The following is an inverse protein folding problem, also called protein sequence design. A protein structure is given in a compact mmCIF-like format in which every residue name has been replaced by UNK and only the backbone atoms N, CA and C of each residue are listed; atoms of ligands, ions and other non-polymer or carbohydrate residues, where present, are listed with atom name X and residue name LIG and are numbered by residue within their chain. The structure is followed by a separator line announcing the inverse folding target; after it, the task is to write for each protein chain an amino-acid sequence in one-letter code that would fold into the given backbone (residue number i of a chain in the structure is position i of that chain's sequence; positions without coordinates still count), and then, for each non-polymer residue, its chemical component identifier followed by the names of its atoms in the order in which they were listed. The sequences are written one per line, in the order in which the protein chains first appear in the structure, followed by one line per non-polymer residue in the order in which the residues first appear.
data_IF_063753591572
#
_entry.id   IF_063753591572
#
_cell.length_a   1.000
_cell.length_b   1.000
_cell.length_c   1.000
_cell.angle_alpha   90.00
_cell.angle_beta   90.00
_cell.angle_gamma   90.00
#
_symmetry.space_group_name_H-M   'P 1'
#
loop_
_entity.id
_entity.type
_entity.pdbx_description
1 polymer ?
#
# COMPACT_ATOMS: atom_id res chain seq x y z
N UNK A 1 20.08 -3.03 -8.24
CA UNK A 1 19.02 -2.77 -7.00
C UNK A 1 18.58 -1.28 -7.84
N UNK A 2 17.29 -1.53 -8.40
CA UNK A 2 16.47 0.02 -8.40
C UNK A 2 16.53 1.14 -7.05
N UNK A 3 16.73 1.93 -7.15
CA UNK A 3 16.93 3.17 -6.42
C UNK A 3 15.76 3.65 -6.03
N UNK A 4 15.68 4.20 -5.30
CA UNK A 4 14.45 5.68 -5.24
C UNK A 4 14.82 6.45 -4.75
N UNK A 5 15.08 7.39 -5.94
CA UNK A 5 15.74 9.07 -5.45
C UNK A 5 14.00 9.78 -4.80
N UNK A 6 14.47 9.96 -3.64
CA UNK A 6 13.85 10.62 -2.89
C UNK A 6 13.84 12.13 -2.38
N UNK A 7 13.36 12.97 -3.54
CA UNK A 7 13.52 14.34 -2.90
C UNK A 7 12.56 14.87 -2.73
N UNK A 8 11.28 14.21 -2.52
CA UNK A 8 9.97 15.20 -2.77
C UNK A 8 9.24 14.76 -1.13
N UNK A 9 9.04 15.74 -0.07
CA UNK A 9 8.49 16.08 0.49
C UNK A 9 6.83 16.03 0.14
N UNK A 10 5.74 15.50 -0.10
CA UNK A 10 5.04 15.81 -0.06
C UNK A 10 3.99 15.85 0.90
N UNK A 11 4.41 15.83 2.09
CA UNK A 11 3.54 16.43 2.89
C UNK A 11 3.84 18.68 3.29
N UNK A 12 4.62 19.17 2.54
CA UNK A 12 5.00 20.32 2.59
C UNK A 12 4.06 21.07 2.60
N UNK A 13 3.61 22.12 3.51
CA UNK A 13 2.44 23.15 3.30
C UNK A 13 0.82 22.62 2.98
N UNK A 14 1.13 21.21 3.31
CA UNK A 14 -0.42 20.43 3.40
C UNK A 14 -1.07 20.56 4.88
N UNK A 15 -2.51 20.79 4.65
CA UNK A 15 -3.50 21.14 5.78
C UNK A 15 -3.34 19.83 6.90
N UNK A 16 -3.07 20.43 7.80
CA UNK A 16 -2.53 19.57 9.24
C UNK A 16 -3.93 19.93 10.15
N UNK A 17 -4.37 19.12 10.97
CA UNK A 17 -5.05 18.75 12.28
C UNK A 17 -4.64 18.45 13.20
N UNK A 18 -4.78 18.80 14.82
CA UNK A 18 -4.49 18.28 15.91
C UNK A 18 -5.88 18.63 17.36
N UNK A 19 -5.39 17.25 17.88
CA UNK A 19 -6.61 17.28 19.26
C UNK A 19 -5.98 18.11 19.82
N UNK A 20 -6.41 18.85 20.53
CA UNK A 20 -6.41 19.98 21.65
C UNK A 20 -5.30 21.28 21.48
N UNK A 21 -5.35 21.61 20.13
CA UNK A 21 -5.24 23.32 19.67
C UNK A 21 -4.64 23.99 20.82
N UNK A 22 -3.57 24.33 20.99
CA UNK A 22 -3.17 25.58 22.23
C UNK A 22 -2.64 26.94 21.30
N UNK A 23 -3.38 27.91 21.69
CA UNK A 23 -3.23 29.19 21.38
C UNK A 23 -2.88 29.50 19.48
N UNK A 24 -1.56 29.83 19.03
CA UNK A 24 -0.80 30.17 17.44
C UNK A 24 -0.03 28.59 16.95
N UNK A 25 -0.10 27.85 18.23
CA UNK A 25 1.19 26.91 17.97
C UNK A 25 0.50 25.52 17.04
N UNK A 26 -0.27 26.19 15.66
CA UNK A 26 -1.10 25.51 15.00
C UNK A 26 -0.50 23.95 14.20
N UNK A 27 -1.52 22.97 14.13
CA UNK A 27 -0.93 22.06 13.46
C UNK A 27 -0.07 21.90 12.06
N UNK A 28 -0.23 22.56 11.37
CA UNK A 28 0.47 23.46 10.25
C UNK A 28 2.47 23.24 10.15
N UNK A 29 2.26 23.79 11.46
CA UNK A 29 4.08 23.92 11.71
C UNK A 29 5.01 22.96 11.55
N UNK A 30 4.22 21.60 11.93
CA UNK A 30 5.23 20.37 11.51
C UNK A 30 4.97 19.74 10.23
N UNK A 31 4.66 20.80 9.35
CA UNK A 31 4.92 20.82 7.93
C UNK A 31 5.06 21.78 6.98
N UNK A 32 5.71 22.90 7.63
CA UNK A 32 6.09 24.08 6.86
C UNK A 32 7.76 23.83 6.87
N UNK A 33 8.57 23.11 6.75
CA UNK A 33 9.79 22.77 6.56
C UNK A 33 10.86 23.32 7.49
N UNK A 34 10.54 23.91 8.43
CA UNK A 34 11.30 24.85 9.21
C UNK A 34 11.44 24.06 10.43
N UNK A 35 12.91 23.54 10.75
CA UNK A 35 13.37 23.14 11.78
C UNK A 35 14.22 24.10 13.12
N UNK A 36 14.41 25.09 12.80
CA UNK A 36 15.42 26.35 13.00
C UNK A 36 15.60 25.99 14.74
N UNK A 37 14.19 25.95 15.37
CA UNK A 37 13.86 25.93 16.75
C UNK A 37 13.03 24.73 16.99
N UNK A 38 13.86 24.07 17.70
CA UNK A 38 13.11 22.70 18.18
C UNK A 38 12.65 22.63 19.78
N UNK A 39 12.23 24.04 20.06
CA UNK A 39 11.34 24.48 21.27
C UNK A 39 9.89 24.10 21.33
N UNK A 40 9.47 23.88 22.35
CA UNK A 40 7.80 23.88 22.42
C UNK A 40 7.20 25.04 22.12
N UNK A 41 7.91 25.83 23.04
CA UNK A 41 7.58 27.41 22.73
C UNK A 41 8.11 28.27 22.13
N UNK A 42 9.14 27.40 20.98
CA UNK A 42 9.17 28.32 19.75
C UNK A 42 8.41 28.47 18.54
N UNK A 43 8.83 28.81 17.16
CA UNK A 43 8.19 29.16 16.28
C UNK A 43 7.40 27.61 14.97
N UNK A 44 8.85 26.74 15.11
CA UNK A 44 8.32 25.96 14.71
C UNK A 44 8.32 24.09 14.89
N UNK A 45 7.54 24.01 15.98
CA UNK A 45 6.98 23.23 16.82
C UNK A 45 5.30 23.43 16.99
N UNK A 46 4.66 22.24 17.09
CA UNK A 46 3.11 22.13 17.03
C UNK A 46 3.54 21.59 18.58
N UNK A 47 2.44 21.81 19.02
CA UNK A 47 2.15 22.24 20.92
C UNK A 47 0.85 22.18 20.99
N UNK A 48 0.23 20.76 21.51
CA UNK A 48 -1.04 20.54 21.92
C UNK A 48 -1.41 20.64 23.15
N UNK A 49 -2.38 20.72 23.78
CA UNK A 49 -2.78 20.49 25.56
C UNK A 49 -2.24 19.06 25.62
N UNK A 50 -1.47 18.92 27.00
CA UNK A 50 -1.00 17.55 27.47
C UNK A 50 -2.42 16.75 28.46
N UNK A 51 -2.67 15.65 28.05
CA UNK A 51 -4.07 15.17 28.29
C UNK A 51 -3.19 13.66 28.30
N UNK A 52 -4.56 12.33 28.20
CA UNK A 52 -4.06 10.89 28.11
C UNK A 52 -3.90 10.56 26.65
N UNK A 53 -4.49 11.50 25.75
CA UNK A 53 -3.97 11.50 24.20
C UNK A 53 -3.66 12.24 23.51
N UNK A 54 -2.86 12.67 22.66
CA UNK A 54 -2.19 13.49 21.33
C UNK A 54 -2.39 12.71 19.99
N UNK A 55 -3.24 13.14 19.19
CA UNK A 55 -3.37 13.02 18.27
C UNK A 55 -2.90 14.45 17.05
N UNK A 56 -2.22 14.10 16.18
CA UNK A 56 -1.86 14.96 15.20
C UNK A 56 -1.96 14.70 13.51
N UNK A 57 -2.66 14.88 12.36
CA UNK A 57 -2.58 14.42 11.33
C UNK A 57 -2.39 15.46 10.39
N UNK A 58 -1.42 14.53 9.01
CA UNK A 58 -1.53 15.77 7.74
C UNK A 58 -2.51 15.25 6.74
N UNK A 59 -3.00 16.05 6.11
CA UNK A 59 -3.98 15.85 5.04
C UNK A 59 -2.69 15.43 3.67
N UNK A 60 -2.95 14.47 2.93
CA UNK A 60 -1.88 14.61 1.63
C UNK A 60 -2.54 15.20 0.50
N UNK A 61 -3.95 15.49 0.26
CA UNK A 61 -5.03 15.65 -0.55
C UNK A 61 -5.53 14.44 -1.24
N UNK A 62 -4.36 13.34 -1.96
CA UNK A 62 -5.55 12.28 -2.43
C UNK A 62 -4.79 11.02 -1.64
N UNK A 63 -5.41 10.10 -2.33
CA UNK A 63 -4.64 8.44 -1.59
C UNK A 63 -3.35 8.74 -2.56
N UNK A 64 -2.03 8.64 -1.76
CA UNK A 64 -0.98 8.59 -3.07
C UNK A 64 -0.14 7.65 -2.27
N UNK A 65 1.19 6.99 -2.56
CA UNK A 65 1.91 6.35 -2.23
C UNK A 65 3.05 6.62 -1.49
N UNK A 66 3.41 5.75 -0.21
CA UNK A 66 3.87 6.60 0.84
C UNK A 66 5.23 5.54 1.15
N UNK A 67 6.30 6.05 0.93
CA UNK A 67 7.83 5.65 0.84
C UNK A 67 8.28 5.10 2.62
N UNK A 68 8.14 6.17 3.34
CA UNK A 68 8.59 6.60 4.74
C UNK A 68 8.25 8.25 5.21
N UNK A 69 8.39 8.07 6.32
CA UNK A 69 7.80 9.33 7.09
C UNK A 69 9.28 9.56 8.28
N UNK A 70 9.70 11.14 7.74
CA UNK A 70 10.51 11.38 9.15
C UNK A 70 9.44 12.03 10.11
N UNK A 71 9.87 11.80 11.26
CA UNK A 71 9.72 12.82 12.28
C UNK A 71 10.85 13.43 12.81
N UNK A 72 10.58 14.90 13.38
CA UNK A 72 11.43 15.74 14.05
C UNK A 72 10.84 15.95 15.24
N UNK A 73 11.38 15.73 16.43
CA UNK A 73 10.72 15.92 17.45
C UNK A 73 10.90 17.25 18.45
N UNK A 74 10.60 17.71 19.44
CA UNK A 74 10.99 18.98 20.39
C UNK A 74 11.80 18.26 21.16
N UNK A 75 13.05 18.90 21.02
CA UNK A 75 14.35 18.34 22.00
C UNK A 75 14.43 19.97 23.16
N UNK A 76 13.44 21.07 23.68
CA UNK A 76 13.59 22.08 23.83
C UNK A 76 15.29 22.68 23.79
N UNK A 77 15.21 22.85 22.76
CA UNK A 77 16.87 23.06 21.89
C UNK A 77 17.96 22.52 23.39
N UNK A 78 17.56 21.71 23.77
CA UNK A 78 18.44 20.65 25.45
C UNK A 78 19.21 19.21 24.26
N UNK A 79 20.16 19.16 25.10
CA UNK A 79 20.49 17.61 24.20
C UNK A 79 19.82 16.30 24.37
N UNK A 80 19.74 15.72 23.54
CA UNK A 80 18.87 14.93 23.10
C UNK A 80 19.00 13.16 23.83
N UNK A 81 19.14 13.33 25.13
CA UNK A 81 19.69 12.35 26.22
C UNK A 81 18.69 11.74 27.29
N UNK A 82 18.41 10.95 27.92
CA UNK A 82 17.82 10.53 28.93
C UNK A 82 17.51 11.47 30.07
N UNK A 83 17.94 12.33 30.18
CA UNK A 83 17.59 13.91 31.14
C UNK A 83 16.51 14.10 30.44
N UNK A 84 16.96 14.31 28.92
CA UNK A 84 15.49 15.20 28.14
C UNK A 84 14.36 14.92 28.64
N UNK A 85 13.39 15.72 29.02
CA UNK A 85 12.05 15.22 29.08
C UNK A 85 11.41 15.02 28.07
N UNK A 86 11.56 15.47 26.78
CA UNK A 86 10.77 15.10 25.99
C UNK A 86 11.12 13.87 25.28
N UNK A 87 12.09 13.62 25.48
CA UNK A 87 12.64 11.34 25.39
C UNK A 87 11.00 10.84 26.28
N UNK A 88 10.74 11.40 27.07
CA UNK A 88 9.45 10.59 27.87
C UNK A 88 7.87 10.79 27.51
N UNK A 89 7.91 12.02 26.42
CA UNK A 89 6.56 12.46 25.92
C UNK A 89 6.39 11.59 24.90
N UNK A 90 7.66 11.59 24.12
CA UNK A 90 7.77 10.97 22.85
C UNK A 90 7.74 9.02 22.80
N UNK A 91 8.11 9.06 24.00
CA UNK A 91 8.13 7.45 24.02
C UNK A 91 6.42 6.73 23.70
N UNK A 92 6.54 5.69 23.00
CA UNK A 92 4.90 4.68 23.07
C UNK A 92 4.09 5.31 21.58
N UNK A 93 4.40 6.80 20.92
CA UNK A 93 4.02 6.82 20.02
C UNK A 93 3.20 5.86 18.91
N UNK A 94 2.66 5.83 18.28
CA UNK A 94 2.46 5.26 17.03
C UNK A 94 2.21 6.18 15.67
N UNK A 95 2.02 5.69 14.59
CA UNK A 95 2.44 6.37 13.54
C UNK A 95 1.43 5.17 12.52
N UNK A 96 -0.04 6.08 11.76
CA UNK A 96 -1.28 5.42 11.02
C UNK A 96 -1.24 6.22 9.61
N UNK A 97 -1.49 5.61 8.75
CA UNK A 97 -1.32 5.59 7.24
C UNK A 97 -3.08 5.51 7.01
N UNK A 98 -4.01 5.83 6.80
CA UNK A 98 -5.34 6.42 6.78
C UNK A 98 -5.83 6.62 5.03
N UNK A 99 -7.24 5.98 4.59
CA UNK A 99 -7.62 6.86 3.82
C UNK A 99 -8.77 8.06 4.37
N UNK A 100 -9.55 8.15 5.79
CA UNK A 100 -10.26 8.72 6.45
C UNK A 100 -9.27 9.34 7.79
N UNK A 101 -9.95 10.25 8.51
CA UNK A 101 -9.18 11.17 9.68
C UNK A 101 -9.30 10.41 10.58
N UNK A 102 -9.67 9.42 11.10
CA UNK A 102 -9.71 8.10 11.93
C UNK A 102 -8.69 7.27 11.71
N UNK A 103 -8.01 7.53 12.62
CA UNK A 103 -6.96 5.88 12.63
C UNK A 103 -7.52 4.84 13.10
N UNK A 104 -8.73 4.54 13.25
CA UNK A 104 -8.90 2.95 13.55
C UNK A 104 -9.38 2.62 11.84
N UNK A 105 -9.36 3.02 11.48
CA UNK A 105 -9.84 2.58 9.70
C UNK A 105 -8.66 2.31 9.05
N UNK A 106 -7.06 2.72 9.46
CA UNK A 106 -5.73 2.84 8.64
C UNK A 106 -5.21 1.67 9.19
N UNK A 107 -3.91 1.79 8.39
CA UNK A 107 -3.04 0.31 9.06
C UNK A 107 -2.15 0.72 10.08
N UNK A 108 -1.78 0.56 10.99
CA UNK A 108 -1.04 0.72 12.11
C UNK A 108 1.14 0.21 11.32
N UNK A 109 1.46 1.53 11.19
CA UNK A 109 2.67 1.61 10.25
C UNK A 109 3.65 1.56 11.26
N UNK A 110 3.58 2.14 12.49
CA UNK A 110 4.83 2.18 12.97
C UNK A 110 4.22 2.32 14.73
N UNK A 111 4.75 1.55 15.65
CA UNK A 111 4.38 2.03 17.01
C UNK A 111 5.79 1.14 17.49
N UNK A 112 5.88 2.72 18.99
CA UNK A 112 7.06 2.20 19.63
C UNK A 112 6.75 1.43 21.37
N UNK A 113 7.76 0.30 21.28
CA UNK A 113 7.41 -0.67 21.58
C UNK A 113 8.44 -1.00 22.79
N UNK A 114 9.99 -0.52 21.98
CA UNK A 114 10.83 -0.93 22.04
C UNK A 114 12.16 0.10 23.10
N UNK A 115 11.66 1.66 22.49
CA UNK A 115 12.36 2.91 23.11
C UNK A 115 12.81 3.18 24.27
N UNK A 116 13.64 3.14 25.03
CA UNK A 116 13.60 3.79 26.28
C UNK A 116 13.98 5.60 26.54
N UNK A 117 14.59 5.98 27.21
CA UNK A 117 14.25 7.35 27.10
C UNK A 117 15.69 7.53 26.48
N UNK A 118 16.94 6.78 26.73
CA UNK A 118 17.91 6.98 26.33
C UNK A 118 18.28 7.03 24.69
N UNK A 119 17.90 6.04 24.69
CA UNK A 119 17.31 5.12 22.66
C UNK A 119 16.45 5.69 21.78
N UNK A 120 15.66 6.48 22.15
CA UNK A 120 14.55 6.84 21.48
C UNK A 120 15.41 7.58 19.90
N UNK A 121 15.27 7.69 19.07
CA UNK A 121 16.02 8.33 18.33
C UNK A 121 15.25 10.05 17.95
N UNK A 122 16.04 10.76 17.31
CA UNK A 122 15.25 12.08 17.15
C UNK A 122 16.42 13.05 16.13
N UNK A 123 16.30 13.10 15.14
CA UNK A 123 14.87 12.38 14.17
C UNK A 123 14.79 10.76 14.09
N UNK A 124 13.56 11.02 13.75
CA UNK A 124 13.38 9.39 13.08
C UNK A 124 12.98 9.15 11.66
N UNK A 125 13.20 7.88 10.72
CA UNK A 125 12.58 7.53 9.80
C UNK A 125 11.95 6.67 9.88
N UNK A 126 10.87 6.30 9.46
CA UNK A 126 9.90 5.15 9.63
C UNK A 126 9.78 4.80 8.21
N UNK A 127 10.17 3.94 7.85
CA UNK A 127 9.80 3.12 6.62
C UNK A 127 8.42 2.20 6.64
N UNK A 128 7.62 2.82 5.85
CA UNK A 128 6.09 2.23 5.63
C UNK A 128 5.60 2.09 4.62
N UNK A 129 6.00 1.45 3.41
CA UNK A 129 5.81 1.08 2.28
C UNK A 129 4.02 1.07 2.19
N UNK A 130 3.18 2.22 2.19
CA UNK A 130 1.77 2.27 1.90
C UNK A 130 1.12 3.25 1.04
N UNK A 131 -0.15 2.78 0.71
CA UNK A 131 -1.17 4.05 0.11
C UNK A 131 -1.95 4.53 1.15
N UNK A 132 -1.93 5.46 1.02
CA UNK A 132 -3.18 6.59 2.18
C UNK A 132 -2.85 7.83 1.85
N UNK A 133 -4.35 8.77 2.29
CA UNK A 133 -4.50 10.30 2.47
C UNK A 133 -3.88 10.92 3.24
N UNK A 134 -4.30 10.46 4.69
CA UNK A 134 -3.46 10.72 6.09
C UNK A 134 -2.47 9.95 6.76
N UNK A 135 -1.92 10.98 7.40
CA UNK A 135 -0.52 10.34 8.18
C UNK A 135 -1.32 10.96 9.01
N UNK A 136 -0.73 9.88 10.48
CA UNK A 136 -1.19 10.26 11.77
C UNK A 136 -0.28 9.88 13.01
N UNK A 137 -0.15 10.66 13.38
CA UNK A 137 0.69 10.45 14.95
C UNK A 137 -0.34 10.52 15.69
N UNK A 138 -0.05 9.64 16.58
CA UNK A 138 -0.81 9.44 18.23
C UNK A 138 0.07 9.00 18.89
N UNK A 139 -0.50 9.20 20.12
CA UNK A 139 0.08 8.85 21.60
C UNK A 139 -1.06 8.55 22.57
N UNK A 140 -0.50 7.60 23.27
CA UNK A 140 -1.59 6.55 24.34
C UNK A 140 -0.88 6.85 25.81
N UNK A 141 -1.73 7.30 26.47
CA UNK A 141 -1.76 7.55 28.40
C UNK A 141 -2.98 6.71 29.07
N UNK A 142 -4.08 6.12 28.13
CA UNK A 142 -5.39 5.54 29.04
C UNK A 142 -5.25 4.27 29.54
N UNK A 143 -4.30 3.63 29.67
CA UNK A 143 -4.22 2.40 30.16
C UNK A 143 -2.84 2.25 31.30
N UNK A 144 -2.91 2.28 32.37
CA UNK A 144 -2.10 2.41 33.62
C UNK A 144 -1.53 0.79 33.95
N UNK A 145 -0.75 0.48 34.63
CA UNK A 145 0.49 1.18 34.40
C UNK A 145 1.18 1.55 33.39
N UNK A 146 1.68 2.74 33.60
CA UNK A 146 2.31 3.11 32.12
C UNK A 146 3.54 2.27 31.94
N UNK A 147 4.31 1.79 31.00
CA UNK A 147 5.85 1.34 30.99
C UNK A 147 6.59 1.98 31.62
N UNK A 148 7.89 1.85 32.14
CA UNK A 148 9.09 2.49 33.11
C UNK A 148 9.62 3.82 31.80
N UNK A 149 9.57 4.80 32.04
CA UNK A 149 9.71 5.77 31.55
C UNK A 149 9.08 6.82 31.18
N UNK A 150 8.13 6.34 30.67
CA UNK A 150 6.95 7.04 29.80
C UNK A 150 6.48 8.36 31.01
N UNK A 151 6.42 9.47 30.17
CA UNK A 151 5.37 10.66 30.49
C UNK A 151 3.94 10.43 31.02
N UNK A 152 3.48 10.55 32.50
CA UNK A 152 1.64 10.62 32.21
C UNK A 152 1.36 11.19 31.54
N UNK A 153 1.52 12.31 30.55
CA UNK A 153 0.52 13.21 29.92
C UNK A 153 0.90 12.33 28.19
N UNK A 154 0.82 12.56 27.00
CA UNK A 154 0.59 12.42 26.11
C UNK A 154 0.86 13.90 25.32
N UNK A 155 1.22 14.28 24.59
CA UNK A 155 1.53 15.61 24.01
C UNK A 155 2.01 15.51 21.96
N UNK A 156 1.74 16.33 21.29
CA UNK A 156 2.44 16.13 20.16
C UNK A 156 3.63 16.91 19.55
N UNK A 157 4.21 17.53 20.48
CA UNK A 157 5.46 18.64 20.60
C UNK A 157 6.41 18.10 19.28
N UNK A 158 5.78 18.03 18.25
CA UNK A 158 6.30 17.98 16.82
C UNK A 158 6.77 18.84 16.26
N UNK A 159 8.18 18.86 15.64
CA UNK A 159 9.01 19.85 15.54
C UNK A 159 8.39 19.95 13.46
N UNK A 160 8.74 19.08 12.73
CA UNK A 160 8.54 18.76 11.55
C UNK A 160 8.33 17.20 11.26
N UNK A 161 7.01 16.61 10.48
CA UNK A 161 6.75 15.94 9.70
C UNK A 161 7.02 15.87 8.21
N UNK A 162 7.95 14.65 7.86
CA UNK A 162 7.92 15.12 6.35
C UNK A 162 7.63 13.75 6.20
N UNK A 163 6.82 13.92 4.54
CA UNK A 163 6.59 12.30 3.88
C UNK A 163 7.06 12.08 3.01
N UNK A 164 7.54 10.74 2.14
CA UNK A 164 8.41 10.77 1.21
C UNK A 164 7.55 9.98 0.36
N UNK A 165 7.58 10.13 -1.13
CA UNK A 165 6.78 9.19 -1.35
C UNK A 165 5.77 9.68 -2.91
N UNK A 166 5.39 9.05 -3.81
CA UNK A 166 4.63 9.44 -4.82
C UNK A 166 2.83 10.54 -4.90
N UNK A 167 3.17 11.19 -5.63
CA UNK A 167 2.13 11.82 -5.95
C UNK A 167 1.31 11.46 -6.53
N UNK A 168 1.62 11.05 -7.47
CA UNK A 168 1.53 10.19 -9.38
C UNK A 168 0.60 8.93 -8.74
N UNK A 169 -0.92 9.03 -8.91
CA UNK A 169 -1.61 7.75 -8.81
C UNK A 169 -0.93 6.79 -9.36
N UNK A 170 -0.84 5.63 -8.60
CA UNK A 170 -0.60 4.26 -9.70
C UNK A 170 0.61 3.96 -10.02
N UNK A 171 1.65 4.98 -9.36
CA UNK A 171 3.16 4.35 -9.92
C UNK A 171 4.16 4.33 -8.83
N UNK A 172 5.44 4.52 -8.96
CA UNK A 172 6.52 3.07 -8.82
C UNK A 172 7.41 3.72 -8.80
N UNK A 173 8.64 3.27 -8.14
CA UNK A 173 9.88 3.04 -8.60
C UNK A 173 10.53 4.83 -8.54
N UNK A 174 11.60 4.62 -9.07
CA UNK A 174 12.66 5.92 -9.26
C UNK A 174 12.04 6.44 -9.61
N UNK A 175 11.77 7.82 -8.99
CA UNK A 175 10.53 9.40 -9.59
C UNK A 175 9.12 9.02 -10.05
N UNK A 176 8.75 7.88 -9.58
CA UNK A 176 7.68 7.62 -9.48
C UNK A 176 7.27 7.33 -11.18
N UNK A 177 8.02 6.92 -12.13
CA UNK A 177 8.00 6.47 -13.40
C UNK A 177 7.51 5.35 -13.95
N UNK A 178 7.20 4.32 -13.16
CA UNK A 178 6.94 2.85 -13.28
C UNK A 178 5.07 3.16 -13.10
N UNK A 179 4.54 2.09 -13.83
CA UNK A 179 2.92 2.35 -13.90
C UNK A 179 2.81 0.95 -13.19
N UNK A 180 2.00 1.07 -11.69
CA UNK A 180 1.60 -0.44 -11.03
C UNK A 180 0.89 -0.91 -11.93
N UNK A 181 1.28 -2.53 -11.62
CA UNK A 181 0.62 -3.68 -12.70
C UNK A 181 -0.76 -3.77 -12.56
N UNK A 182 -1.51 -4.02 -13.81
CA UNK A 182 -3.20 -3.98 -14.45
C UNK A 182 -3.54 -4.68 -13.28
N UNK A 183 -3.48 -5.52 -12.79
CA UNK A 183 -4.08 -6.59 -12.26
C UNK A 183 -3.82 -6.40 -10.30
N UNK A 184 -3.27 -5.21 -10.09
CA UNK A 184 -3.25 -4.83 -8.41
C UNK A 184 -4.57 -4.28 -8.13
N UNK A 185 -5.34 -4.45 -7.25
CA UNK A 185 -6.45 -3.91 -6.89
C UNK A 185 -6.23 -2.13 -6.75
N UNK A 186 -6.95 -1.57 -7.42
CA UNK A 186 -7.18 -0.19 -7.27
C UNK A 186 -5.56 0.37 -8.10
N UNK A 187 -4.80 -0.59 -8.82
CA UNK A 187 -3.79 -0.19 -8.98
C UNK A 187 -2.84 0.05 -8.21
N UNK A 188 -2.62 -0.50 -7.08
CA UNK A 188 -2.05 -0.29 -5.60
C UNK A 188 -0.72 -1.56 -5.74
N UNK A 189 0.65 -0.78 -5.74
CA UNK A 189 1.74 -1.74 -5.29
C UNK A 189 2.44 -0.71 -4.88
N UNK A 190 3.31 -1.53 -4.14
CA UNK A 190 4.60 -1.01 -3.21
C UNK A 190 5.53 -0.40 -4.02
N UNK A 191 5.77 0.97 -3.25
CA UNK A 191 6.62 2.11 -3.99
C UNK A 191 7.63 1.77 -4.58
N UNK A 192 8.54 0.86 -4.08
CA UNK A 192 9.78 0.07 -4.16
C UNK A 192 10.21 -0.58 -5.45
N UNK A 193 9.02 -1.83 -4.92
CA UNK A 193 8.99 -3.48 -5.98
C UNK A 193 8.36 -3.37 -6.56
N UNK A 194 7.39 -2.62 -6.87
CA UNK A 194 6.27 -2.82 -7.19
C UNK A 194 5.31 -3.74 -7.42
N UNK A 195 5.57 -4.43 -5.89
CA UNK A 195 4.33 -5.83 -5.55
C UNK A 195 3.21 -5.11 -5.13
N UNK A 196 2.02 -6.02 -5.65
CA UNK A 196 0.82 -6.13 -5.90
C UNK A 196 0.13 -5.88 -4.21
N UNK A 197 -0.03 -5.11 -3.08
CA UNK A 197 -0.83 -5.60 -2.23
C UNK A 197 -2.02 -6.59 -2.00
N UNK A 198 -2.70 -6.37 -3.42
CA UNK A 198 -3.65 -7.24 -3.56
C UNK A 198 -3.73 -7.54 -5.10
N UNK A 199 -4.21 -8.63 -5.32
CA UNK A 199 -4.84 -9.03 -6.75
C UNK A 199 -6.10 -9.04 -7.31
N UNK A 200 -6.55 -8.83 -7.85
CA UNK A 200 -8.13 -8.29 -8.66
C UNK A 200 -8.26 -10.14 -9.11
N UNK A 201 -9.33 -10.59 -8.52
CA UNK A 201 -10.20 -12.07 -8.45
C UNK A 201 -9.38 -12.46 -9.87
N UNK A 202 -8.87 -13.69 -9.68
CA UNK A 202 -8.34 -14.59 -11.19
C UNK A 202 -7.12 -14.69 -11.82
N UNK A 203 -6.21 -13.49 -10.71
CA UNK A 203 -4.89 -13.37 -10.68
C UNK A 203 -3.62 -13.24 -9.97
N UNK A 204 -2.37 -13.98 -9.87
CA UNK A 204 -1.85 -14.08 -8.83
C UNK A 204 -0.46 -13.85 -9.12
N UNK A 205 0.60 -14.01 -8.29
CA UNK A 205 2.00 -13.87 -8.32
C UNK A 205 2.02 -12.28 -7.77
N UNK A 206 3.60 -11.72 -7.33
CA UNK A 206 3.78 -10.63 -6.86
C UNK A 206 3.20 -9.64 -7.82
N UNK A 207 3.30 -9.53 -8.71
CA UNK A 207 2.55 -8.72 -9.85
C UNK A 207 1.56 -8.34 -10.37
N UNK A 208 0.87 -9.71 -9.69
CA UNK A 208 -0.62 -10.36 -10.46
C UNK A 208 -0.65 -10.23 -12.02
N UNK A 209 0.48 -10.99 -12.52
CA UNK A 209 0.80 -11.03 -14.14
C UNK A 209 0.21 -12.72 -14.31
N UNK A 210 -0.24 -13.72 -13.38
CA UNK A 210 -0.45 -14.97 -13.12
C UNK A 210 -2.09 -14.99 -13.19
N UNK A 211 -2.50 -15.81 -14.27
CA UNK A 211 -3.90 -15.98 -14.78
C UNK A 211 -3.78 -17.49 -12.66
N UNK A 212 -5.07 -17.12 -11.97
CA UNK A 212 -5.25 -17.88 -10.72
C UNK A 212 -5.91 -19.27 -11.60
N UNK A 213 -5.62 -20.74 -11.63
CA UNK A 213 -6.52 -21.59 -12.56
C UNK A 213 -7.57 -22.09 -11.12
N UNK A 214 -8.06 -20.97 -10.36
CA UNK A 214 -8.85 -21.68 -8.99
C UNK A 214 -10.22 -20.99 -9.22
N UNK A 215 -10.52 -20.36 -10.31
CA UNK A 215 -11.91 -19.44 -10.33
C UNK A 215 -12.91 -20.37 -11.08
N UNK A 216 -13.64 -21.77 -10.59
CA UNK A 216 -14.60 -22.54 -11.32
C UNK A 216 -16.06 -21.75 -11.34
N UNK A 217 -16.19 -21.20 -12.53
CA UNK A 217 -17.57 -21.00 -13.22
C UNK A 217 -17.66 -19.63 -13.13
N UNK A 218 -16.59 -18.21 -13.42
CA UNK A 218 -16.87 -17.19 -13.26
C UNK A 218 -15.45 -17.04 -13.94
N UNK A 219 -15.58 -15.75 -15.26
CA UNK A 219 -14.50 -15.45 -15.53
C UNK A 219 -14.55 -13.76 -15.79
N UNK A 220 -13.75 -13.15 -16.33
CA UNK A 220 -13.64 -11.22 -16.20
C UNK A 220 -12.85 -10.47 -15.18
N UNK A 221 -13.10 -9.82 -15.09
CA UNK A 221 -11.88 -8.74 -14.07
C UNK A 221 -13.09 -9.20 -12.70
N UNK A 222 -12.43 -9.14 -11.70
CA UNK A 222 -12.84 -10.19 -10.62
C UNK A 222 -13.60 -11.72 -10.60
N UNK A 223 -13.84 -12.13 -11.70
CA UNK A 223 -14.88 -13.15 -11.51
C UNK A 223 -16.32 -12.53 -11.36
N UNK A 224 -16.36 -11.55 -12.19
CA UNK A 224 -17.89 -11.02 -12.61
C UNK A 224 -18.96 -11.63 -13.68
N UNK A 225 -18.69 -11.77 -14.19
CA UNK A 225 -19.33 -12.58 -15.51
C UNK A 225 -18.83 -14.23 -15.70
N UNK A 226 -20.18 -14.96 -15.43
CA UNK A 226 -20.25 -16.45 -15.42
C UNK A 226 -19.50 -17.03 -16.49
N UNK A 227 -19.14 -18.36 -16.71
CA UNK A 227 -18.77 -19.22 -17.52
C UNK A 227 -19.92 -19.48 -18.75
N UNK A 228 -19.42 -19.14 -19.80
CA UNK A 228 -20.44 -19.65 -20.96
C UNK A 228 -21.29 -20.97 -20.34
N UNK A 229 -22.62 -21.28 -20.62
CA UNK A 229 -23.50 -21.54 -20.08
C UNK A 229 -22.96 -23.31 -20.70
N UNK A 230 -22.38 -23.44 -22.03
CA UNK A 230 -22.24 -24.49 -22.51
C UNK A 230 -20.64 -24.47 -22.28
N UNK A 231 -19.90 -24.34 -21.36
CA UNK A 231 -18.63 -24.75 -21.09
C UNK A 231 -19.21 -26.39 -19.84
N UNK A 232 -18.30 -27.24 -20.21
CA UNK A 232 -18.29 -28.57 -19.15
C UNK A 232 -17.49 -28.04 -17.84
N UNK A 233 -18.88 -28.83 -17.12
CA UNK A 233 -18.06 -28.21 -15.15
C UNK A 233 -18.68 -27.03 -15.06
N UNK A 234 -19.03 -25.70 -15.78
CA UNK A 234 -19.11 -24.60 -16.19
C UNK A 234 -17.67 -24.04 -15.79
N UNK A 235 -16.67 -24.51 -16.31
CA UNK A 235 -15.73 -24.28 -16.44
C UNK A 235 -14.91 -23.44 -17.79
N UNK A 236 -14.32 -22.56 -16.86
CA UNK A 236 -13.46 -21.65 -18.38
C UNK A 236 -12.55 -20.44 -18.16
N UNK A 237 -11.12 -20.23 -18.99
CA UNK A 237 -10.32 -19.33 -18.59
C UNK A 237 -10.78 -18.38 -18.51
N UNK A 238 -10.01 -17.90 -17.22
CA UNK A 238 -10.87 -16.30 -17.03
C UNK A 238 -10.39 -14.93 -17.39
N UNK A 239 -9.78 -14.62 -18.28
CA UNK A 239 -9.30 -13.62 -19.37
C UNK A 239 -10.11 -13.87 -20.14
N UNK A 240 -10.45 -14.38 -21.22
CA UNK A 240 -10.77 -14.27 -22.23
C UNK A 240 -11.98 -15.49 -22.50
N UNK A 241 -12.73 -15.77 -21.41
CA UNK A 241 -13.95 -16.98 -21.21
C UNK A 241 -14.36 -18.46 -22.52
N UNK A 242 -12.56 -18.92 -22.43
CA UNK A 242 -12.15 -19.68 -23.29
C UNK A 242 -13.17 -21.07 -22.33
N UNK A 243 -13.98 -22.09 -22.92
CA UNK A 243 -14.04 -22.94 -22.01
C UNK A 243 -12.55 -24.30 -21.85
N UNK A 244 -13.21 -24.86 -20.69
CA UNK A 244 -11.97 -25.52 -20.68
C UNK A 244 -12.20 -27.35 -21.48
N UNK A 245 -13.36 -27.47 -21.51
CA UNK A 245 -14.54 -28.52 -22.57
C UNK A 245 -15.93 -28.04 -23.13
N UNK A 246 -16.23 -28.87 -23.51
CA UNK A 246 -17.56 -28.35 -23.92
C UNK A 246 -18.60 -29.01 -23.84
N UNK A 247 -20.05 -29.20 -23.47
CA UNK A 247 -21.23 -30.45 -23.08
C UNK A 247 -21.41 -30.82 -24.61
N UNK A 248 -22.34 -31.92 -23.72
CA UNK A 248 -21.94 -33.44 -24.89
C UNK A 248 -23.49 -32.62 -26.09
N UNK A 249 -22.65 -32.47 -27.50
CA UNK A 249 -23.61 -32.18 -28.10
C UNK A 249 -23.28 -30.72 -28.46
N UNK A 250 -22.65 -29.62 -28.32
CA UNK A 250 -22.02 -28.46 -28.50
C UNK A 250 -20.75 -28.66 -29.54
N UNK A 251 -20.57 -29.09 -30.69
CA UNK A 251 -19.87 -29.03 -31.50
C UNK A 251 -19.64 -27.58 -31.56
N UNK A 252 -18.40 -27.04 -31.05
CA UNK A 252 -18.05 -26.22 -31.47
C UNK A 252 -17.03 -26.19 -32.79
N UNK A 253 -17.89 -25.86 -34.01
CA UNK A 253 -17.59 -26.18 -35.09
C UNK A 253 -16.13 -25.57 -35.98
N UNK A 254 -14.92 -25.10 -34.80
CA UNK A 254 -13.85 -24.59 -34.99
C UNK A 254 -12.77 -24.47 -34.28
N UNK A 255 -12.03 -26.21 -34.61
CA UNK A 255 -10.72 -26.30 -33.44
C UNK A 255 -9.84 -25.20 -34.73
N UNK A 256 -9.61 -24.10 -34.10
CA UNK A 256 -8.15 -23.27 -34.37
C UNK A 256 -7.23 -23.81 -33.22
N UNK A 257 -6.26 -24.62 -34.48
CA UNK A 257 -5.07 -24.92 -33.89
C UNK A 257 -4.48 -23.25 -33.73
N UNK A 258 -4.39 -22.83 -33.05
CA UNK A 258 -3.56 -21.19 -32.78
C UNK A 258 -2.21 -22.27 -33.03
N UNK A 259 -1.57 -22.10 -34.06
CA UNK A 259 -0.08 -21.90 -33.52
C UNK A 259 0.41 -20.58 -33.74
N UNK A 260 1.28 -21.06 -32.23
CA UNK A 260 1.71 -19.51 -31.39
C UNK A 260 2.63 -19.88 -32.04
N UNK A 261 3.24 -18.65 -32.34
CA UNK A 261 4.41 -18.34 -33.66
C UNK A 261 5.63 -18.34 -32.68
N UNK A 262 6.36 -19.59 -32.60
CA UNK A 262 7.92 -19.80 -32.39
C UNK A 262 8.79 -19.01 -33.23
N UNK A 263 9.23 -17.90 -33.07
CA UNK A 263 10.51 -17.12 -33.57
C UNK A 263 11.98 -18.17 -33.18
N UNK A 264 11.97 -19.70 -33.78
CA UNK A 264 13.64 -20.37 -33.21
C UNK A 264 14.47 -19.47 -33.60
N UNK A 265 14.96 -19.43 -32.83
CA UNK A 265 16.52 -18.45 -33.90
C UNK A 265 17.27 -20.11 -33.63
N UNK A 266 17.66 -20.92 -34.54
CA UNK A 266 18.19 -21.85 -34.61
C UNK A 266 20.00 -21.61 -34.89
N UNK A 267 20.28 -22.03 -33.70
CA UNK A 267 22.37 -22.75 -33.28
C UNK A 267 22.32 -23.93 -33.09
N UNK A 268 22.59 -24.80 -33.90
CA UNK A 268 22.61 -26.22 -33.68
C UNK A 268 23.61 -26.26 -32.87
N UNK A 269 23.45 -27.54 -31.95
CA UNK A 269 24.31 -28.63 -31.93
C UNK A 269 23.86 -29.85 -31.15
N UNK A 270 23.99 -31.38 -31.32
CA UNK A 270 23.50 -32.60 -30.91
C UNK A 270 23.53 -32.60 -29.52
N UNK A 271 23.02 -32.98 -28.54
CA UNK A 271 22.91 -34.21 -27.96
C UNK A 271 21.50 -34.18 -26.71
N UNK A 272 20.73 -35.40 -27.26
CA UNK A 272 20.09 -36.30 -25.69
C UNK A 272 19.87 -35.31 -24.96
N UNK A 273 17.97 -35.41 -23.74
CA UNK A 273 17.64 -35.61 -23.41
C UNK A 273 16.37 -35.49 -23.33
N UNK A 274 15.15 -36.68 -23.34
CA UNK A 274 13.55 -36.79 -23.21
C UNK A 274 13.32 -36.22 -21.99
N UNK A 275 13.07 -34.87 -21.86
CA UNK A 275 11.63 -34.66 -20.45
C UNK A 275 10.69 -34.62 -21.38
N UNK A 276 9.60 -35.44 -20.82
CA UNK A 276 8.05 -35.08 -21.24
C UNK A 276 7.63 -33.92 -20.15
N UNK A 277 7.22 -33.09 -20.23
CA UNK A 277 6.60 -32.02 -19.62
C UNK A 277 4.95 -31.97 -20.80
N UNK A 278 3.89 -32.98 -20.32
CA UNK A 278 2.95 -32.59 -20.39
C UNK A 278 2.19 -31.90 -20.07
N UNK A 279 1.46 -30.40 -20.44
CA UNK A 279 0.31 -29.82 -20.24
C UNK A 279 0.38 -28.66 -21.20
N UNK A 280 -0.26 -28.95 -22.45
CA UNK A 280 -0.70 -28.06 -23.72
C UNK A 280 -2.11 -27.83 -23.11
N UNK A 281 -2.65 -26.54 -22.62
CA UNK A 281 -4.39 -26.20 -22.18
C UNK A 281 -4.83 -26.05 -23.44
N UNK A 282 -5.32 -26.98 -24.20
CA UNK A 282 -6.15 -27.19 -25.18
C UNK A 282 -7.33 -25.78 -25.27
N UNK A 283 -7.79 -25.25 -26.27
CA UNK A 283 -8.58 -23.64 -26.13
C UNK A 283 -9.57 -24.33 -26.42
N UNK A 284 -11.06 -23.99 -26.29
CA UNK A 284 -12.12 -24.56 -27.12
C UNK A 284 -12.94 -23.47 -27.20
N UNK A 285 -13.96 -23.42 -28.21
CA UNK A 285 -14.76 -22.00 -28.01
C UNK A 285 -16.06 -22.60 -28.43
N UNK A 286 -16.66 -23.30 -27.34
CA UNK A 286 -17.95 -23.51 -27.46
C UNK A 286 -19.05 -22.74 -27.97
N UNK A 287 -19.75 -23.10 -29.20
CA UNK A 287 -20.55 -21.85 -29.87
C UNK A 287 -21.60 -22.58 -29.39
N UNK A 288 -22.58 -21.57 -28.71
CA UNK A 288 -24.29 -22.74 -28.29
C UNK A 288 -25.33 -21.77 -29.54
N UNK A 289 -25.89 -22.69 -30.33
CA UNK A 289 -26.97 -22.08 -30.96
C UNK A 289 -28.48 -21.33 -30.05
N UNK A 290 -28.32 -20.30 -29.65
CA UNK A 290 -29.40 -19.64 -29.16
C UNK A 290 -30.79 -21.00 -29.42
N UNK A 291 -31.53 -20.88 -28.42
CA UNK A 291 -32.92 -21.43 -28.52
C UNK A 291 -33.40 -20.35 -29.42
N UNK A 292 -33.91 -20.58 -30.48
CA UNK A 292 -35.00 -19.84 -31.27
C UNK A 292 -36.55 -19.89 -30.49
N UNK A 293 -36.71 -18.58 -30.29
CA UNK A 293 -37.92 -18.29 -29.61
C UNK A 293 -38.79 -18.92 -30.69
N UNK A 294 -39.47 -19.64 -30.18
CA UNK A 294 -40.88 -19.82 -31.13
C UNK A 294 -41.80 -19.26 -30.39
N UNK A 295 -42.37 -17.83 -30.77
CA UNK A 295 -43.62 -17.42 -30.99
C UNK A 295 -44.78 -18.48 -31.04
N UNK A 296 -45.31 -18.40 -30.02
CA UNK A 296 -46.93 -18.57 -30.49
C UNK A 296 -47.82 -18.14 -29.63
#
# INVERSE_FOLDING_TARGET
MAHFDENKNIALYKTAWQQGTLLSLTAARAVDGRKDSLSIFGSDCVTSQYNYTAEWRVDLEAVVSIHHIFIQYATNNLPWDKNNVQTARFLGFSVYISNTTNKADGILCFRDTKYTRATIPNPINITCPHHGRYVIYYNNRTHLPYPVGYSKDAGNDLCEVEVYGCTSPKSYGENCSITCPENCTDRRCHIVEGTCFQCLNGYSGLTCNKVSDSNHGESGKNCSTPCPENCLDGLCEVVNETCFGCLEGDNGSNIYEGERSTTLKNNGNSTTSMDVEETGTVMLYCTGVAPSVLLK
#
